data_IF_567334069521
#
_entry.id   IF_567334069521
#
_cell.length_a   1.000
_cell.length_b   1.000
_cell.length_c   1.000
_cell.angle_alpha   90.00
_cell.angle_beta   90.00
_cell.angle_gamma   90.00
#
_symmetry.space_group_name_H-M   'P 1'
#
loop_
_entity.id
_entity.type
_entity.pdbx_description
1 polymer ?
#
# COMPACT_ATOMS: atom_id res chain seq x y z
N UNK A 1 -5.78 -7.01 16.13
CA UNK A 1 -5.21 -6.02 15.35
C UNK A 1 -3.39 -6.61 15.14
N UNK A 2 -2.45 -6.81 14.57
CA UNK A 2 -1.44 -7.23 14.61
C UNK A 2 -0.89 -6.45 13.86
N UNK A 3 0.33 -6.25 15.32
CA UNK A 3 1.16 -5.08 15.04
C UNK A 3 2.72 -5.06 13.80
N UNK A 4 2.75 -5.95 13.32
CA UNK A 4 3.90 -5.94 12.43
C UNK A 4 2.71 -6.59 11.01
N UNK A 5 2.92 -5.79 9.85
CA UNK A 5 2.78 -5.75 8.71
C UNK A 5 3.54 -7.36 8.11
N UNK A 6 2.27 -8.60 8.21
CA UNK A 6 3.39 -9.98 7.27
C UNK A 6 1.64 -10.63 6.89
N UNK A 7 2.38 -11.35 5.86
CA UNK A 7 1.26 -12.41 5.56
C UNK A 7 2.05 -14.16 5.87
N UNK A 8 0.79 -14.41 6.57
CA UNK A 8 0.71 -16.14 7.25
C UNK A 8 0.18 -16.75 6.42
N UNK A 9 0.52 -18.31 5.81
CA UNK A 9 0.21 -19.20 5.41
C UNK A 9 0.48 -20.52 6.49
N UNK A 10 -0.93 -21.06 6.16
CA UNK A 10 -1.44 -22.47 7.15
C UNK A 10 -1.46 -23.02 5.77
N UNK A 11 -0.74 -24.64 5.81
CA UNK A 11 -0.59 -25.45 4.56
C UNK A 11 -2.64 -26.13 4.56
N UNK A 12 -2.81 -26.77 6.02
CA UNK A 12 -3.84 -27.35 5.84
C UNK A 12 -5.40 -26.63 4.98
N UNK A 13 -5.27 -24.62 5.56
CA UNK A 13 -6.09 -24.10 4.34
C UNK A 13 -5.68 -23.77 2.69
N UNK A 14 -4.38 -24.30 2.42
CA UNK A 14 -4.31 -24.49 0.58
C UNK A 14 -4.80 -25.45 0.26
N UNK A 15 -5.94 -25.59 -0.54
CA UNK A 15 -6.63 -26.33 -1.73
C UNK A 15 -5.63 -26.30 -2.58
N UNK A 16 -4.19 -25.96 -3.09
CA UNK A 16 -3.65 -25.80 -4.43
C UNK A 16 -3.83 -24.95 -5.59
N UNK A 17 -4.82 -23.92 -5.48
CA UNK A 17 -5.83 -23.76 -7.00
C UNK A 17 -4.91 -22.65 -7.64
N UNK A 18 -3.53 -21.95 -7.01
CA UNK A 18 -2.77 -21.41 -7.68
C UNK A 18 -3.13 -20.02 -7.64
N UNK A 19 -4.65 -19.70 -7.13
CA UNK A 19 -4.76 -18.03 -7.77
C UNK A 19 -4.11 -17.21 -6.77
N UNK A 20 -3.36 -17.20 -5.40
CA UNK A 20 -2.36 -16.52 -4.89
C UNK A 20 -1.31 -16.54 -5.86
N UNK A 21 -0.25 -17.38 -6.78
CA UNK A 21 0.85 -16.99 -7.36
C UNK A 21 0.15 -16.02 -8.68
N UNK A 22 -1.28 -16.68 -9.73
CA UNK A 22 -1.20 -15.94 -10.11
C UNK A 22 -1.69 -13.90 -10.32
N UNK A 23 -2.45 -13.81 -9.24
CA UNK A 23 -2.71 -12.45 -8.54
C UNK A 23 -1.79 -11.67 -7.94
N UNK A 24 -0.53 -12.52 -7.76
CA UNK A 24 0.57 -11.70 -6.68
C UNK A 24 1.34 -10.66 -7.67
N UNK A 25 1.26 -9.11 -7.51
CA UNK A 25 1.95 -8.18 -8.52
C UNK A 25 3.31 -8.34 -8.51
N UNK A 26 3.65 -9.21 -7.05
CA UNK A 26 5.38 -8.35 -6.90
C UNK A 26 6.26 -9.71 -7.34
N UNK A 27 5.29 -11.13 -7.87
CA UNK A 27 5.64 -12.78 -8.20
C UNK A 27 6.50 -13.06 -6.73
N UNK A 28 5.79 -12.75 -5.56
CA UNK A 28 6.53 -13.27 -4.27
C UNK A 28 6.03 -14.57 -4.09
N UNK A 29 5.06 -15.03 -4.72
CA UNK A 29 3.69 -16.29 -3.94
C UNK A 29 4.79 -17.30 -4.80
N UNK A 30 5.61 -18.70 -4.54
CA UNK A 30 5.68 -19.61 -5.85
C UNK A 30 4.68 -20.70 -5.44
N UNK A 31 4.04 -22.01 -5.75
CA UNK A 31 3.34 -22.99 -5.84
C UNK A 31 3.89 -24.19 -5.93
N UNK A 32 4.26 -25.35 -5.36
CA UNK A 32 4.66 -26.51 -5.39
C UNK A 32 4.03 -27.57 -5.03
N UNK A 33 3.20 -28.65 -5.62
CA UNK A 33 2.45 -29.84 -4.92
C UNK A 33 3.15 -30.26 -4.16
N UNK A 34 3.07 -30.22 -3.00
CA UNK A 34 3.20 -30.66 -1.85
C UNK A 34 2.02 -31.26 -0.90
N UNK A 35 2.46 -32.68 -0.10
CA UNK A 35 0.89 -33.26 1.08
C UNK A 35 2.51 -33.31 1.94
N UNK A 36 2.06 -32.21 3.21
CA UNK A 36 2.69 -32.88 4.58
C UNK A 36 1.98 -33.57 5.61
N UNK A 37 2.36 -34.85 5.56
CA UNK A 37 1.74 -35.95 6.40
C UNK A 37 1.34 -36.01 7.86
N UNK A 38 2.28 -34.92 8.33
CA UNK A 38 2.55 -34.53 10.06
C UNK A 38 0.87 -32.97 10.65
N UNK A 39 0.45 -33.45 11.14
CA UNK A 39 -0.92 -32.69 11.06
C UNK A 39 -0.79 -31.01 11.87
N UNK A 40 0.38 -31.12 12.65
CA UNK A 40 0.71 -30.44 13.62
C UNK A 40 1.50 -29.41 12.47
N UNK A 41 2.20 -29.61 11.55
CA UNK A 41 3.32 -29.11 10.68
C UNK A 41 2.32 -28.26 9.75
N UNK A 42 1.20 -29.11 9.10
CA UNK A 42 0.38 -28.54 8.20
C UNK A 42 -0.67 -27.92 9.32
N UNK A 43 -1.03 -27.17 10.25
CA UNK A 43 -1.09 -26.08 10.66
C UNK A 43 -0.44 -25.15 11.34
N UNK A 44 0.67 -25.35 11.39
CA UNK A 44 1.84 -24.21 11.69
C UNK A 44 1.58 -23.52 10.57
N UNK A 45 1.90 -21.85 11.22
CA UNK A 45 1.20 -20.72 10.36
C UNK A 45 3.03 -20.55 9.88
N UNK A 46 3.43 -20.14 8.52
CA UNK A 46 4.56 -19.70 8.52
C UNK A 46 4.42 -18.62 7.69
N UNK A 47 5.58 -17.21 8.37
CA UNK A 47 5.69 -15.98 7.56
C UNK A 47 6.04 -16.45 6.01
N UNK A 48 5.11 -15.64 5.00
CA UNK A 48 5.80 -15.57 4.10
C UNK A 48 6.50 -14.40 3.57
N UNK A 49 5.71 -13.29 3.98
CA UNK A 49 6.42 -12.20 3.92
C UNK A 49 6.38 -10.81 5.11
N UNK A 50 6.74 -10.21 5.52
CA UNK A 50 6.83 -9.49 6.70
C UNK A 50 7.73 -8.20 6.40
N UNK A 51 6.86 -7.36 6.90
CA UNK A 51 7.51 -5.50 6.43
C UNK A 51 7.30 -4.96 7.79
N UNK A 52 8.15 -3.68 7.92
CA UNK A 52 7.84 -2.85 9.13
C UNK A 52 6.80 -2.05 8.98
N UNK A 53 6.18 -1.81 10.53
CA UNK A 53 5.16 -0.83 10.27
C UNK A 53 5.72 0.37 9.96
N UNK A 54 4.89 1.27 8.96
CA UNK A 54 5.91 2.91 9.08
C UNK A 54 4.86 3.51 9.56
N UNK A 55 5.20 4.78 10.40
CA UNK A 55 4.51 5.10 11.65
C UNK A 55 4.29 6.71 10.89
N UNK A 56 2.73 7.25 11.03
CA UNK A 56 2.58 8.41 10.47
C UNK A 56 3.51 9.51 10.73
N UNK A 57 3.86 10.32 9.94
CA UNK A 57 4.58 11.42 9.85
C UNK A 57 4.17 12.84 10.96
N UNK A 58 2.58 12.62 11.81
CA UNK A 58 2.00 13.77 12.31
C UNK A 58 2.25 13.21 13.66
N UNK A 59 1.65 11.90 14.08
CA UNK A 59 1.27 11.32 14.99
C UNK A 59 2.03 9.72 15.58
N UNK A 60 2.65 9.63 14.66
CA UNK A 60 3.70 8.48 14.96
C UNK A 60 2.93 7.03 14.61
N UNK A 61 1.58 6.89 14.95
CA UNK A 61 0.52 5.77 14.46
C UNK A 61 1.38 4.93 13.37
N UNK A 62 1.40 3.58 13.96
CA UNK A 62 1.78 2.74 12.80
C UNK A 62 0.35 2.53 12.06
N UNK A 63 0.52 2.50 10.72
CA UNK A 63 -1.15 2.51 9.71
C UNK A 63 -0.66 1.61 8.24
N UNK A 64 0.82 1.51 8.30
CA UNK A 64 0.66 0.64 6.69
C UNK A 64 1.98 0.64 6.35
N UNK A 65 2.59 -0.80 5.78
CA UNK A 65 4.06 -1.39 5.72
C UNK A 65 4.93 0.03 4.94
N UNK A 66 5.88 -0.18 5.08
CA UNK A 66 6.99 1.09 4.97
C UNK A 66 7.01 0.51 3.33
N UNK A 67 7.48 -0.71 3.04
CA UNK A 67 7.24 -1.12 1.62
C UNK A 67 5.93 -0.03 0.45
N UNK A 68 5.69 -0.37 1.34
CA UNK A 68 3.85 0.25 0.11
C UNK A 68 3.99 1.84 0.22
N UNK A 69 4.13 2.54 1.34
CA UNK A 69 4.28 4.24 1.69
C UNK A 69 5.29 4.33 0.21
N UNK A 70 6.54 3.74 0.59
CA UNK A 70 7.70 4.13 -0.34
C UNK A 70 7.38 4.40 -2.26
N UNK A 71 6.64 2.56 -2.48
CA UNK A 71 6.45 2.28 -3.61
C UNK A 71 5.09 3.31 -3.94
N UNK A 72 4.14 3.72 -3.25
CA UNK A 72 3.15 4.78 -3.27
C UNK A 72 3.87 6.00 -4.09
N UNK A 73 4.79 6.27 -2.67
CA UNK A 73 5.19 7.70 -2.93
C UNK A 73 6.09 7.95 -4.51
N UNK A 74 6.80 6.83 -4.79
CA UNK A 74 7.58 6.98 -5.90
C UNK A 74 6.82 6.88 -7.26
N UNK A 75 5.69 5.98 -7.23
CA UNK A 75 4.36 6.13 -8.46
C UNK A 75 3.53 7.22 -8.77
N UNK A 76 3.93 7.86 -7.73
CA UNK A 76 2.54 9.07 -7.43
C UNK A 76 3.38 10.69 -7.76
N UNK A 77 4.53 10.78 -7.27
CA UNK A 77 5.22 11.73 -7.27
C UNK A 77 4.83 12.79 -8.90
N UNK A 78 4.86 11.99 -9.65
CA UNK A 78 4.92 13.09 -10.72
C UNK A 78 3.48 13.50 -11.55
N UNK A 79 2.39 12.47 -10.62
CA UNK A 79 1.57 12.96 -10.73
C UNK A 79 1.33 14.07 -10.43
N UNK A 80 0.19 15.15 -11.19
CA UNK A 80 -0.40 15.98 -11.20
C UNK A 80 -1.27 16.85 -9.86
N UNK A 81 -1.81 15.64 -8.86
CA UNK A 81 -2.75 15.69 -8.00
C UNK A 81 -1.41 16.05 -6.75
N UNK A 82 -0.22 15.53 -7.24
CA UNK A 82 0.86 15.14 -5.70
C UNK A 82 1.95 16.25 -5.88
N UNK A 83 2.10 17.19 -7.08
CA UNK A 83 3.12 18.24 -7.33
C UNK A 83 3.53 18.46 -6.03
N UNK A 84 3.19 18.88 -5.25
CA UNK A 84 3.38 19.44 -3.73
C UNK A 84 3.52 18.58 -2.84
N UNK A 85 4.55 19.08 -1.90
CA UNK A 85 5.20 18.24 -0.92
C UNK A 85 4.22 17.94 0.17
N UNK A 86 3.39 19.17 0.68
CA UNK A 86 2.22 18.91 1.21
C UNK A 86 1.01 17.44 0.92
N UNK A 87 0.62 17.65 -0.65
CA UNK A 87 0.03 16.34 -1.68
C UNK A 87 0.92 15.17 -1.08
N UNK A 88 2.44 14.71 -1.51
CA UNK A 88 2.80 13.90 -0.94
C UNK A 88 2.94 13.20 0.60
N UNK A 89 3.28 14.44 1.30
CA UNK A 89 3.44 13.85 2.41
C UNK A 89 1.84 13.17 2.98
N UNK A 90 0.83 13.71 2.55
CA UNK A 90 -0.42 12.77 2.76
C UNK A 90 -0.61 11.09 2.60
N UNK A 91 -0.27 10.89 1.42
CA UNK A 91 0.52 9.22 1.33
C UNK A 91 0.93 8.68 3.22
N UNK A 92 2.05 9.83 3.13
CA UNK A 92 3.08 9.26 4.59
C UNK A 92 1.90 9.06 6.28
N UNK A 93 1.07 9.87 5.82
CA UNK A 93 -0.38 10.15 7.12
C UNK A 93 -1.24 9.21 7.24
N UNK A 94 -1.67 9.04 8.55
CA UNK A 94 -2.88 7.74 8.79
C UNK A 94 -4.07 8.40 8.51
N UNK A 95 -5.08 7.33 8.68
CA UNK A 95 -6.51 8.16 8.18
C UNK A 95 -7.06 9.06 9.12
N UNK A 96 -6.62 9.48 10.20
CA UNK A 96 -7.20 10.60 10.83
C UNK A 96 -6.41 12.06 10.71
N UNK A 97 -5.21 11.86 10.62
CA UNK A 97 -4.09 12.51 10.69
C UNK A 97 -4.31 13.43 8.60
N UNK A 98 -4.48 12.46 7.98
CA UNK A 98 -4.89 12.75 6.68
C UNK A 98 -6.06 13.55 6.49
N UNK A 99 -7.08 13.19 6.78
CA UNK A 99 -8.77 13.67 6.93
C UNK A 99 -8.30 15.07 7.34
N UNK A 100 -7.60 15.53 8.47
CA UNK A 100 -7.50 16.78 9.27
C UNK A 100 -6.53 17.79 8.64
N UNK A 101 -5.35 17.06 7.53
CA UNK A 101 -4.39 18.02 7.09
C UNK A 101 -5.65 18.36 5.62
N UNK A 102 -6.19 17.83 4.73
CA UNK A 102 -6.97 17.75 3.66
C UNK A 102 -8.20 19.31 4.26
N UNK A 103 -9.18 18.72 5.40
CA UNK A 103 -9.64 19.71 6.06
C UNK A 103 -8.61 21.11 6.39
N UNK A 104 -7.77 21.52 6.33
CA UNK A 104 -7.56 22.70 6.78
C UNK A 104 -6.06 23.74 5.59
N UNK A 105 -6.39 22.60 4.47
CA UNK A 105 -6.01 22.52 2.84
C UNK A 105 -7.21 23.01 1.69
N UNK A 106 -7.22 24.90 2.43
CA UNK A 106 -7.46 25.54 1.65
C UNK A 106 -8.13 25.00 -0.38
N UNK A 107 -6.23 24.76 -0.56
CA UNK A 107 -6.43 24.08 -2.11
C UNK A 107 -6.98 22.60 -2.65
N UNK A 108 -7.36 21.60 -1.76
CA UNK A 108 -7.53 20.59 -1.59
C UNK A 108 -9.67 20.64 -1.24
N UNK A 109 -9.73 21.58 -0.54
CA UNK A 109 -11.22 21.64 -0.45
C UNK A 109 -11.68 22.27 -1.35
N UNK A 110 -11.47 23.61 -1.64
CA UNK A 110 -12.09 24.57 -3.60
C UNK A 110 -11.09 23.64 -4.55
N UNK A 111 -11.40 22.52 -4.62
CA UNK A 111 -10.33 22.26 -5.63
C UNK A 111 -11.36 22.09 -6.69
N UNK A 112 -11.25 23.14 -7.69
CA UNK A 112 -12.05 23.61 -8.77
C UNK A 112 -11.90 22.26 -10.08
N UNK A 113 -12.08 21.07 -10.15
CA UNK A 113 -12.22 20.20 -10.44
C UNK A 113 -12.95 20.50 -11.72
N UNK A 114 -12.32 21.03 -13.18
CA UNK A 114 -12.39 21.29 -14.04
C UNK A 114 -11.34 20.22 -15.17
N UNK A 115 -12.50 19.32 -15.54
CA UNK A 115 -11.86 18.18 -15.96
C UNK A 115 -11.73 18.37 -17.49
N UNK A 116 -11.38 19.82 -17.73
CA UNK A 116 -11.07 19.98 -18.84
C UNK A 116 -9.87 20.96 -19.28
N UNK A 117 -9.42 21.45 -17.98
CA UNK A 117 -8.17 22.05 -18.27
C UNK A 117 -6.75 20.70 -18.03
N UNK A 118 -7.06 19.65 -18.76
CA UNK A 118 -6.09 18.26 -18.83
C UNK A 118 -5.03 18.73 -20.68
N UNK A 119 -5.22 19.72 -20.90
CA UNK A 119 -4.96 19.57 -22.20
C UNK A 119 -4.44 21.36 -22.43
N UNK A 120 -3.28 21.58 -21.73
CA UNK A 120 -2.19 22.61 -22.57
C UNK A 120 -1.60 23.25 -22.16
N UNK A 121 -0.02 22.76 -21.87
CA UNK A 121 0.73 22.77 -22.17
C UNK A 121 1.64 22.42 -23.26
N UNK A 122 1.45 22.77 -24.39
CA UNK A 122 1.74 23.17 -25.62
C UNK A 122 2.75 24.40 -26.01
N UNK A 123 4.33 24.55 -25.83
CA UNK A 123 5.19 24.70 -26.03
C UNK A 123 4.89 26.61 -26.46
N UNK A 124 5.95 27.36 -25.89
CA UNK A 124 6.56 28.77 -25.89
C UNK A 124 6.53 28.56 -27.94
N UNK A 125 5.97 29.50 -28.70
CA UNK A 125 6.65 30.07 -29.65
C UNK A 125 6.31 31.75 -29.99
#
# INVERSE_FOLDING_TARGET
NREVPEILFIESNCIQCGTCTHTCPEQAISISPRFIFNREKRNQSRVLNQDTPFGCITCGKPFAPTSVIQKMSHQLKDHYMFKTTRALNRLKMCDNCRVADIVQDSGAINGNFDPLKQTSSKTLS
#
